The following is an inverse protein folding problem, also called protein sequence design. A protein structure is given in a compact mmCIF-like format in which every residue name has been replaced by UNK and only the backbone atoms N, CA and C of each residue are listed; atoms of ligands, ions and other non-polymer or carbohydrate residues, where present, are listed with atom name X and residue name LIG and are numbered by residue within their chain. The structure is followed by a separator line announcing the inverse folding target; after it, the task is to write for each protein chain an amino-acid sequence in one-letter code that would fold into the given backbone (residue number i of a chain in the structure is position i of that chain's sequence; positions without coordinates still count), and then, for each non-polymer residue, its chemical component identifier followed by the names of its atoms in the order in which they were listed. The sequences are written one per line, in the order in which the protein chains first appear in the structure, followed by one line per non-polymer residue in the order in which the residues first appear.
data_IF_923924555404
#
_entry.id   IF_923924555404
#
_cell.length_a   1.000
_cell.length_b   1.000
_cell.length_c   1.000
_cell.angle_alpha   90.00
_cell.angle_beta   90.00
_cell.angle_gamma   90.00
#
_symmetry.space_group_name_H-M   'P 1'
#
loop_
_entity.id
_entity.type
_entity.pdbx_description
1 polymer ?
#
# COMPACT_ATOMS: atom_id res chain seq x y z
N UNK A 1 -6.52 13.38 13.25
CA UNK A 1 -5.64 13.54 12.22
C UNK A 1 -6.40 12.49 10.67
N UNK A 2 -6.75 13.41 9.90
CA UNK A 2 -7.23 11.83 9.03
C UNK A 2 -6.11 11.12 8.42
N UNK A 3 -6.47 10.25 8.38
CA UNK A 3 -5.59 8.89 7.78
C UNK A 3 -5.91 9.20 6.71
N UNK A 4 -5.05 8.98 5.72
CA UNK A 4 -4.77 9.92 4.12
C UNK A 4 -5.69 8.54 3.69
N UNK A 5 -7.20 8.52 2.35
CA UNK A 5 -7.14 7.00 1.70
C UNK A 5 -6.12 6.59 0.80
N UNK A 6 -6.52 5.21 0.65
CA UNK A 6 -5.52 4.01 0.10
C UNK A 6 -5.11 4.70 -1.36
N UNK A 7 -6.29 5.55 -2.02
CA UNK A 7 -5.55 5.97 -3.82
C UNK A 7 -4.52 7.13 -3.13
N UNK A 8 -4.63 8.00 -1.99
CA UNK A 8 -3.57 8.82 -1.85
C UNK A 8 -2.60 8.50 -1.37
N UNK A 9 -2.05 7.27 -0.54
CA UNK A 9 -0.65 6.79 -0.48
C UNK A 9 -0.38 5.84 -1.89
N UNK A 10 -1.50 5.30 -2.54
CA UNK A 10 -0.68 5.24 -3.28
C UNK A 10 -0.34 5.96 -4.06
N UNK A 11 -0.72 6.43 -4.66
CA UNK A 11 -0.40 7.75 -5.74
C UNK A 11 1.04 8.47 -5.02
N UNK A 12 1.06 8.81 -3.89
CA UNK A 12 2.81 8.80 -3.32
C UNK A 12 3.32 7.84 -3.45
N UNK A 13 3.08 6.47 -3.39
CA UNK A 13 4.37 5.92 -3.46
C UNK A 13 4.52 5.86 -5.30
N UNK A 14 3.78 6.14 -6.16
CA UNK A 14 3.82 6.38 -7.44
C UNK A 14 4.33 7.57 -7.86
N UNK A 15 4.49 8.87 -6.78
CA UNK A 15 5.38 9.65 -7.25
C UNK A 15 6.85 9.51 -6.59
N UNK A 16 7.10 8.73 -5.72
CA UNK A 16 8.37 8.29 -5.31
C UNK A 16 9.20 7.13 -6.32
N UNK A 17 8.60 6.14 -7.12
CA UNK A 17 8.82 5.51 -7.95
C UNK A 17 9.12 6.29 -9.24
N UNK A 18 8.63 6.94 -9.69
CA UNK A 18 9.09 7.96 -10.04
C UNK A 18 10.20 9.10 -10.04
N UNK A 19 10.44 9.51 -8.81
CA UNK A 19 11.59 9.93 -8.18
C UNK A 19 12.67 9.14 -8.29
N UNK A 20 12.63 8.10 -7.78
CA UNK A 20 13.69 6.73 -7.74
C UNK A 20 14.36 6.53 -9.38
N UNK A 21 13.74 6.44 -10.17
CA UNK A 21 13.65 5.91 -11.86
C UNK A 21 14.23 7.16 -12.26
N UNK A 22 14.48 8.67 -11.88
CA UNK A 22 15.72 9.46 -12.43
C UNK A 22 16.91 9.08 -12.49
N UNK A 23 17.23 9.50 -13.32
CA UNK A 23 18.78 8.78 -13.44
C UNK A 23 20.25 10.16 -12.67
N UNK A 24 19.29 11.73 -12.58
CA UNK A 24 20.27 12.48 -12.22
C UNK A 24 19.60 12.59 -10.57
N UNK A 25 19.18 11.57 -9.68
CA UNK A 25 18.73 11.30 -8.07
C UNK A 25 20.37 11.12 -7.52
N UNK A 26 20.28 12.43 -6.55
CA UNK A 26 21.45 11.92 -5.36
C UNK A 26 21.29 10.45 -4.93
N UNK A 27 22.36 10.04 -4.04
CA UNK A 27 22.51 8.65 -3.09
C UNK A 27 21.78 9.27 -2.13
N UNK A 28 21.72 10.32 -1.34
CA UNK A 28 20.96 10.43 -0.19
C UNK A 28 18.96 11.16 -0.83
N UNK A 29 18.65 11.30 -1.70
CA UNK A 29 17.55 11.45 -2.09
C UNK A 29 17.11 9.70 -2.50
N UNK A 30 18.05 9.32 -3.06
CA UNK A 30 17.57 8.00 -3.73
C UNK A 30 17.21 6.89 -2.13
N UNK A 31 18.02 7.28 -1.08
CA UNK A 31 17.78 6.27 -0.07
C UNK A 31 16.68 6.69 0.89
N UNK A 32 16.07 8.10 0.96
CA UNK A 32 15.26 8.60 1.35
C UNK A 32 14.28 8.21 0.74
N UNK A 33 13.79 8.44 -0.68
CA UNK A 33 13.07 8.17 -1.44
C UNK A 33 12.83 6.13 -0.90
N UNK A 34 13.95 5.45 -0.68
CA UNK A 34 13.28 4.13 -0.97
C UNK A 34 12.95 3.71 0.38
N UNK A 35 13.37 4.75 1.40
CA UNK A 35 12.69 4.40 2.66
C UNK A 35 11.30 4.55 2.61
N UNK A 36 11.25 5.43 2.28
CA UNK A 36 9.87 6.41 1.94
C UNK A 36 8.71 5.05 1.86
N UNK A 37 9.21 4.78 0.59
CA UNK A 37 8.47 3.74 -0.39
C UNK A 37 8.11 2.82 0.21
N UNK A 38 9.06 2.11 1.27
CA UNK A 38 8.91 0.94 2.08
C UNK A 38 7.82 1.10 2.71
N UNK A 39 8.06 2.18 3.88
CA UNK A 39 6.80 2.87 4.60
C UNK A 39 5.49 3.04 3.76
N UNK A 40 5.27 3.29 2.69
CA UNK A 40 4.14 3.97 2.34
C UNK A 40 3.43 1.86 1.44
N UNK A 41 4.78 1.81 0.85
CA UNK A 41 3.91 0.18 0.43
C UNK A 41 3.68 -0.69 1.51
N UNK A 42 4.26 -0.54 2.71
CA UNK A 42 3.69 -1.61 3.68
C UNK A 42 2.23 -0.78 3.96
N UNK A 43 2.18 0.68 4.16
CA UNK A 43 0.59 1.07 4.76
C UNK A 43 -0.03 0.21 3.91
N UNK A 44 0.04 0.98 2.64
CA UNK A 44 -0.68 0.00 0.92
C UNK A 44 -1.19 -1.17 1.57
N UNK A 45 -0.28 -2.27 2.01
CA UNK A 45 -0.62 -3.80 2.19
C UNK A 45 -1.34 -3.73 3.24
N UNK A 46 -1.33 -2.78 4.46
CA UNK A 46 -2.15 -2.92 5.77
C UNK A 46 -3.81 -2.84 5.59
N UNK A 47 -3.98 -1.64 4.85
CA UNK A 47 -5.10 -1.38 4.30
C UNK A 47 -5.56 -2.58 3.16
N UNK A 48 -4.80 -2.95 2.38
CA UNK A 48 -5.53 -3.86 1.34
C UNK A 48 -6.24 -5.03 2.44
N UNK A 49 -5.03 -5.41 3.21
CA UNK A 49 -5.19 -6.85 4.46
C UNK A 49 -5.98 -6.48 5.52
N UNK A 50 -6.20 -5.34 6.03
CA UNK A 50 -7.15 -5.17 6.73
C UNK A 50 -8.61 -5.51 6.03
N UNK A 51 -9.30 -4.79 5.00
CA UNK A 51 -10.15 -5.20 4.71
C UNK A 51 -10.48 -6.04 3.84
N UNK A 52 -9.71 -6.96 3.04
CA UNK A 52 -9.83 -8.23 2.56
C UNK A 52 -10.25 -9.13 4.16
N UNK A 53 -9.61 -8.73 5.01
CA UNK A 53 -10.17 -10.00 6.31
C UNK A 53 -11.67 -9.30 6.79
N UNK A 54 -11.73 -7.93 6.58
CA UNK A 54 -13.49 -7.25 6.90
C UNK A 54 -14.28 -8.39 5.91
N UNK A 55 -13.62 -8.14 4.70
CA UNK A 55 -14.73 -9.34 3.17
C UNK A 55 -14.92 -10.22 3.84
N UNK A 56 -13.71 -11.22 4.12
CA UNK A 56 -14.06 -12.40 4.39
C UNK A 56 -15.08 -12.87 5.61
N UNK A 57 -14.71 -11.99 6.33
CA UNK A 57 -15.47 -12.34 7.90
C UNK A 57 -16.82 -12.03 7.48
N UNK A 58 -16.91 -11.12 6.72
CA UNK A 58 -18.84 -10.32 6.92
C UNK A 58 -19.48 -11.65 5.61
N UNK A 59 -18.82 -12.07 4.42
CA UNK A 59 -18.55 -13.61 3.75
C UNK A 59 -19.41 -14.81 4.68
N UNK A 60 -18.51 -14.83 5.79
CA UNK A 60 -18.47 -16.18 6.59
C UNK A 60 -19.64 -15.82 7.96
N UNK A 61 -20.13 -14.72 7.86
CA UNK A 61 -21.11 -14.46 8.39
C UNK A 61 -22.96 -14.59 7.89
N UNK A 62 -22.12 -14.21 6.29
CA UNK A 62 -23.77 -14.77 5.26
C UNK A 62 -23.71 -15.99 4.65
N UNK A 63 -23.02 -17.00 5.44
CA UNK A 63 -22.60 -18.45 5.15
C UNK A 63 -22.62 -19.00 2.97
N UNK A 64 -21.93 -18.04 2.85
CA UNK A 64 -20.85 -17.69 1.19
C UNK A 64 -19.55 -18.01 1.39
N UNK A 65 -18.63 -18.65 1.60
CA UNK A 65 -17.04 -18.73 1.12
C UNK A 65 -17.07 -19.73 0.20
N UNK A 66 -16.23 -18.87 -1.44
CA UNK A 66 -14.48 -18.89 -1.51
C UNK A 66 -14.47 -17.44 -1.92
N UNK A 67 -13.21 -17.40 -1.42
CA UNK A 67 -12.20 -16.18 -2.08
C UNK A 67 -11.05 -16.90 -2.30
N UNK A 68 -11.02 -18.10 -3.12
CA UNK A 68 -9.92 -18.58 -3.13
C UNK A 68 -8.94 -18.88 -2.38
N UNK A 69 -9.00 -19.22 -1.07
CA UNK A 69 -7.10 -19.42 -0.56
C UNK A 69 -6.80 -20.35 -1.02
N UNK A 70 -5.22 -19.75 -0.97
CA UNK A 70 -4.21 -20.74 -1.71
C UNK A 70 -3.62 -21.44 -0.03
#
# INVERSE_FOLDING_TARGET
MENKSFEQYLQELEGILKMLDDKSISLEDAVKGYTKGLELSKKCYEILSSNEELVVKKMSESGIVDFNRE
#
